data_IF_228088359053
#
_entry.id   IF_228088359053
#
_cell.length_a   1.000
_cell.length_b   1.000
_cell.length_c   1.000
_cell.angle_alpha   90.00
_cell.angle_beta   90.00
_cell.angle_gamma   90.00
#
_symmetry.space_group_name_H-M   'P 1'
#
loop_
_entity.id
_entity.type
_entity.pdbx_description
1 polymer ?
#
# COMPACT_ATOMS: atom_id res chain seq x y z
N UNK A 1 -4.39 8.55 21.90
CA UNK A 1 -5.26 8.68 20.09
C UNK A 1 -4.49 8.24 19.33
N UNK A 2 -5.51 7.62 18.26
CA UNK A 2 -5.34 7.33 17.00
C UNK A 2 -5.74 9.03 16.00
N UNK A 3 -4.51 9.68 15.53
CA UNK A 3 -4.80 10.75 14.39
C UNK A 3 -4.97 10.41 13.60
N UNK A 4 -6.15 10.95 12.42
CA UNK A 4 -6.11 10.95 10.96
C UNK A 4 -5.47 11.76 9.97
N UNK A 5 -4.61 12.43 9.48
CA UNK A 5 -4.28 13.97 9.07
C UNK A 5 -5.59 13.70 7.71
N UNK A 6 -6.13 14.65 7.12
CA UNK A 6 -7.04 14.78 5.86
C UNK A 6 -6.38 15.54 5.08
N UNK A 7 -6.50 14.68 3.45
CA UNK A 7 -7.03 15.80 2.77
C UNK A 7 -7.62 14.95 1.50
N UNK A 8 -8.86 15.00 1.13
CA UNK A 8 -9.71 14.59 0.02
C UNK A 8 -10.65 13.61 0.30
N UNK A 9 -11.61 13.11 -0.72
CA UNK A 9 -12.62 12.10 -0.62
C UNK A 9 -12.84 10.67 0.24
N UNK A 10 -11.12 10.41 -0.46
CA UNK A 10 -10.91 9.12 0.04
C UNK A 10 -10.66 8.91 1.74
N UNK A 11 -10.79 10.05 2.51
CA UNK A 11 -11.32 9.88 4.12
C UNK A 11 -12.16 9.73 4.48
N UNK A 12 -13.17 10.17 3.32
CA UNK A 12 -14.84 10.13 4.38
C UNK A 12 -14.93 8.69 4.29
N UNK A 13 -14.41 8.11 3.71
CA UNK A 13 -14.76 6.46 4.35
C UNK A 13 -14.26 5.73 4.93
N UNK A 14 -12.78 5.77 5.16
CA UNK A 14 -12.27 5.43 5.71
C UNK A 14 -12.56 5.79 7.42
N UNK A 15 -12.95 7.13 7.42
CA UNK A 15 -13.63 7.90 8.41
C UNK A 15 -15.16 7.35 9.08
N UNK A 16 -15.93 7.06 7.73
CA UNK A 16 -17.39 6.71 8.11
C UNK A 16 -17.39 4.96 8.41
N UNK A 17 -15.91 4.34 8.23
CA UNK A 17 -15.27 3.08 8.33
C UNK A 17 -14.93 3.01 9.82
N UNK A 18 -14.54 3.66 10.35
CA UNK A 18 -13.84 3.90 11.67
C UNK A 18 -15.24 4.40 12.38
N UNK A 19 -15.97 5.13 12.04
CA UNK A 19 -17.24 5.43 13.20
C UNK A 19 -17.86 4.38 13.09
N UNK A 20 -17.99 3.81 12.13
CA UNK A 20 -19.20 2.64 12.43
C UNK A 20 -18.74 0.99 12.93
N UNK A 21 -17.06 1.43 13.01
CA UNK A 21 -16.31 -0.08 13.42
C UNK A 21 -15.91 0.60 15.12
N UNK A 22 -15.34 2.00 15.30
CA UNK A 22 -15.04 1.77 16.62
C UNK A 22 -15.70 2.67 17.30
N UNK A 23 -16.58 3.88 16.54
CA UNK A 23 -17.13 4.52 17.43
C UNK A 23 -16.47 6.05 17.65
N UNK A 24 -17.13 6.99 18.04
CA UNK A 24 -16.63 8.20 18.74
C UNK A 24 -16.64 7.90 20.58
N UNK A 25 -15.85 8.46 21.07
CA UNK A 25 -15.59 8.38 22.44
C UNK A 25 -15.49 7.36 23.14
N UNK A 26 -15.15 5.49 22.43
CA UNK A 26 -15.49 4.33 23.35
C UNK A 26 -13.85 4.20 23.01
N UNK A 27 -13.77 2.98 23.25
CA UNK A 27 -12.24 2.46 23.53
C UNK A 27 -11.02 3.00 23.03
N UNK A 28 -11.50 3.74 21.72
CA UNK A 28 -10.54 4.47 20.90
C UNK A 28 -10.96 5.46 21.11
N UNK A 29 -10.01 6.35 21.16
CA UNK A 29 -10.22 8.06 21.00
C UNK A 29 -8.97 8.62 20.11
N UNK A 30 -9.48 9.19 19.10
CA UNK A 30 -8.95 9.26 17.25
C UNK A 30 -9.96 11.02 17.09
N UNK A 31 -9.02 11.27 16.34
CA UNK A 31 -9.46 12.86 15.77
C UNK A 31 -8.96 12.98 14.08
N UNK A 32 -9.67 14.18 13.86
CA UNK A 32 -9.69 14.09 12.37
C UNK A 32 -8.41 15.54 12.27
N UNK A 33 -7.42 15.54 11.20
CA UNK A 33 -6.46 16.50 11.25
C UNK A 33 -6.59 16.81 9.68
N UNK A 34 -6.29 18.21 9.48
CA UNK A 34 -5.90 18.53 8.36
C UNK A 34 -5.18 20.24 8.45
N UNK A 35 -5.15 21.00 6.62
CA UNK A 35 -4.45 21.98 6.99
C UNK A 35 -5.87 23.26 7.08
N UNK A 36 -7.37 23.12 6.86
CA UNK A 36 -8.05 23.69 6.70
C UNK A 36 -9.70 23.20 7.42
N UNK A 37 -9.72 24.02 8.25
CA UNK A 37 -10.55 23.99 9.57
C UNK A 37 -11.96 23.64 9.19
N UNK A 38 -12.80 24.62 8.01
CA UNK A 38 -13.92 24.45 7.06
C UNK A 38 -14.22 22.92 6.58
N UNK A 39 -13.15 22.43 5.90
CA UNK A 39 -12.84 21.15 5.27
C UNK A 39 -13.01 19.80 6.53
N UNK A 40 -12.55 19.96 7.25
CA UNK A 40 -12.53 19.12 8.80
C UNK A 40 -14.02 19.51 9.07
N UNK A 41 -14.70 20.56 8.96
CA UNK A 41 -16.18 20.69 9.55
C UNK A 41 -16.90 20.23 8.74
N UNK A 42 -16.42 20.20 7.68
CA UNK A 42 -17.65 20.13 6.25
C UNK A 42 -17.40 18.46 6.58
N UNK A 43 -16.19 17.64 6.47
CA UNK A 43 -16.24 16.25 7.01
C UNK A 43 -17.11 15.72 8.02
N UNK A 44 -16.78 16.51 8.99
CA UNK A 44 -17.24 16.22 10.27
C UNK A 44 -18.85 15.87 10.32
N UNK A 45 -19.58 17.09 9.47
CA UNK A 45 -20.53 17.01 9.31
C UNK A 45 -21.58 15.92 8.11
N UNK A 46 -20.73 15.28 7.29
CA UNK A 46 -21.06 14.56 6.60
C UNK A 46 -20.85 12.95 7.57
N UNK A 47 -20.38 12.76 8.43
CA UNK A 47 -20.18 11.61 9.31
C UNK A 47 -21.04 11.71 9.78
N UNK A 48 -22.56 12.91 9.83
CA UNK A 48 -23.97 11.95 10.57
C UNK A 48 -23.40 12.58 12.36
N UNK A 49 -24.66 12.36 13.28
CA UNK A 49 -24.57 12.72 14.86
C UNK A 49 -23.82 11.98 15.32
N UNK A 50 -23.60 11.00 15.17
CA UNK A 50 -22.87 9.97 15.49
C UNK A 50 -21.31 10.45 15.32
N UNK A 51 -20.45 11.62 13.76
CA UNK A 51 -19.75 12.27 14.21
C UNK A 51 -19.25 13.72 14.84
N UNK A 52 -20.68 14.12 15.42
CA UNK A 52 -20.60 15.27 15.89
C UNK A 52 -19.52 15.61 16.66
N UNK A 53 -19.04 14.67 17.57
CA UNK A 53 -17.87 14.98 18.85
C UNK A 53 -16.44 14.57 18.39
N UNK A 54 -16.33 14.30 17.09
CA UNK A 54 -14.95 14.10 16.92
C UNK A 54 -14.09 15.09 16.99
N UNK A 55 -12.88 14.44 17.46
CA UNK A 55 -12.01 16.12 17.58
C UNK A 55 -11.37 16.63 16.32
N UNK A 56 -11.28 17.84 15.76
CA UNK A 56 -10.44 18.21 14.55
C UNK A 56 -9.49 19.13 14.99
N UNK A 57 -8.01 19.06 14.30
CA UNK A 57 -6.87 19.24 14.58
C UNK A 57 -6.44 19.82 13.40
N UNK A 58 -6.47 21.39 13.33
CA UNK A 58 -5.52 22.28 12.18
C UNK A 58 -4.11 22.17 12.51
N UNK A 59 -3.57 21.80 11.24
CA UNK A 59 -2.00 21.51 11.13
C UNK A 59 -2.01 21.85 9.72
N UNK A 60 -0.99 22.76 9.31
CA UNK A 60 0.01 22.79 8.09
C UNK A 60 0.98 21.96 8.20
N UNK A 61 1.32 21.37 6.75
CA UNK A 61 2.36 20.86 6.23
C UNK A 61 3.72 21.17 6.90
N UNK A 62 3.62 22.73 6.28
CA UNK A 62 5.06 23.49 6.59
C UNK A 62 5.01 24.03 7.67
N UNK A 63 3.85 23.54 9.14
CA UNK A 63 4.41 23.76 10.15
C UNK A 63 4.84 23.37 11.28
N UNK A 64 6.03 22.64 11.52
CA UNK A 64 6.29 21.97 12.32
C UNK A 64 6.28 22.39 13.55
N UNK A 65 5.95 23.17 14.45
CA UNK A 65 5.43 23.74 15.48
C UNK A 65 4.01 22.91 15.96
N UNK A 66 3.09 23.35 14.77
CA UNK A 66 1.61 22.68 14.87
C UNK A 66 1.60 20.83 14.85
N UNK A 67 2.80 20.27 13.40
CA UNK A 67 3.18 19.43 13.47
C UNK A 67 3.61 18.16 14.67
N UNK A 68 4.64 19.24 14.70
CA UNK A 68 5.36 18.62 16.79
C UNK A 68 4.38 18.26 18.14
N UNK A 69 3.38 19.28 17.71
CA UNK A 69 2.16 19.28 19.10
C UNK A 69 1.10 18.45 18.62
N UNK A 70 0.95 18.07 17.36
CA UNK A 70 -0.07 17.18 16.65
C UNK A 70 0.21 15.34 17.11
N UNK A 71 1.77 15.44 16.55
CA UNK A 71 1.68 14.16 16.62
C UNK A 71 2.62 13.65 18.38
N UNK A 72 2.81 14.65 19.12
CA UNK A 72 2.89 14.39 20.40
C UNK A 72 1.50 13.71 21.39
N UNK A 73 0.74 14.65 20.70
CA UNK A 73 -1.13 14.11 21.27
C UNK A 73 -1.39 13.02 20.71
N UNK A 74 -0.89 11.92 19.97
CA UNK A 74 -0.95 11.09 19.38
C UNK A 74 -0.17 9.66 19.50
N UNK A 75 -0.76 8.34 20.00
CA UNK A 75 -0.19 6.97 19.18
C UNK A 75 0.17 6.89 17.92
N UNK A 76 -0.60 7.07 17.49
CA UNK A 76 -0.61 6.42 16.05
C UNK A 76 -0.88 7.44 15.09
N UNK A 77 -0.23 8.40 13.76
CA UNK A 77 -0.77 9.50 12.71
C UNK A 77 -1.31 8.10 11.33
N UNK A 78 -2.14 8.22 11.12
CA UNK A 78 -2.34 7.45 9.45
C UNK A 78 -2.88 8.35 8.99
N UNK A 79 -2.36 8.79 7.65
CA UNK A 79 -2.31 9.87 6.65
C UNK A 79 -2.67 9.33 5.31
N UNK A 80 -3.21 9.73 4.02
CA UNK A 80 -3.34 9.67 3.10
C UNK A 80 -3.48 10.84 1.97
N UNK A 81 -2.36 11.62 2.81
CA UNK A 81 -1.84 12.93 2.16
C UNK A 81 -0.77 12.72 1.34
N UNK A 82 -1.26 12.61 -0.16
CA UNK A 82 -0.16 12.34 -1.58
C UNK A 82 -0.39 13.57 -2.08
N UNK A 83 0.35 14.02 -3.04
CA UNK A 83 1.52 13.48 -3.37
C UNK A 83 2.58 13.16 -2.02
N UNK A 84 3.18 11.49 -1.82
CA UNK A 84 3.78 11.77 -0.53
C UNK A 84 5.22 12.59 -1.30
N UNK A 85 5.83 12.98 -1.78
CA UNK A 85 7.02 13.71 -2.27
C UNK A 85 6.83 15.13 -2.43
N UNK A 86 5.70 15.89 -1.87
CA UNK A 86 5.36 17.30 -1.86
C UNK A 86 5.33 17.31 -0.54
N UNK A 87 4.44 16.42 -0.18
CA UNK A 87 3.36 16.88 1.18
C UNK A 87 4.17 16.38 2.15
N UNK A 88 4.78 15.19 2.32
CA UNK A 88 4.84 14.14 3.16
C UNK A 88 6.35 14.11 4.38
N UNK A 89 6.91 14.51 4.00
CA UNK A 89 8.21 14.50 4.69
C UNK A 89 8.44 14.83 5.88
N UNK A 90 7.49 16.26 6.89
CA UNK A 90 7.75 16.96 7.76
C UNK A 90 6.78 16.16 8.70
N UNK A 91 5.97 15.17 8.18
CA UNK A 91 5.36 14.44 8.71
C UNK A 91 5.52 13.12 9.02
N UNK A 92 6.43 12.72 8.36
CA UNK A 92 7.49 11.54 8.67
C UNK A 92 8.52 11.56 9.61
N UNK A 93 8.98 12.80 9.18
CA UNK A 93 10.16 13.20 9.86
C UNK A 93 9.76 14.00 12.18
N UNK A 94 8.54 14.43 12.09
CA UNK A 94 7.72 14.59 13.38
C UNK A 94 7.54 13.63 13.78
N UNK A 95 7.37 12.62 13.47
CA UNK A 95 6.62 11.27 13.67
C UNK A 95 8.28 10.37 14.30
N UNK A 96 8.87 10.20 13.53
CA UNK A 96 10.37 9.50 13.35
C UNK A 96 11.04 9.93 14.77
N UNK A 97 10.88 11.72 14.94
CA UNK A 97 11.73 12.10 16.11
C UNK A 97 11.19 12.56 17.10
N UNK A 98 9.95 12.11 17.27
CA UNK A 98 8.75 11.97 18.96
C UNK A 98 8.32 10.78 19.36
N UNK A 99 8.69 9.38 19.04
CA UNK A 99 8.48 8.14 18.87
C UNK A 99 6.86 8.22 18.69
N UNK A 100 6.45 9.01 17.57
CA UNK A 100 4.55 8.35 17.40
C UNK A 100 4.97 8.08 15.98
N UNK A 101 3.94 6.63 16.21
CA UNK A 101 3.71 5.28 15.19
C UNK A 101 3.25 6.18 13.96
N UNK A 102 3.63 5.89 12.89
CA UNK A 102 3.06 6.27 11.20
C UNK A 102 2.48 5.36 10.33
N UNK A 103 1.47 5.43 9.69
CA UNK A 103 1.11 4.38 8.71
C UNK A 103 0.55 5.28 7.11
N UNK A 104 0.56 4.78 6.35
CA UNK A 104 0.27 5.66 5.11
C UNK A 104 0.08 4.49 3.75
N UNK A 105 -0.39 5.61 2.62
CA UNK A 105 -0.88 4.71 1.29
C UNK A 105 0.16 5.14 0.24
N UNK A 106 1.16 5.36 0.68
CA UNK A 106 2.20 5.52 -0.44
C UNK A 106 2.90 4.74 -1.05
N UNK A 107 2.79 4.98 -3.17
CA UNK A 107 3.46 4.13 -3.51
C UNK A 107 4.57 4.52 -4.11
N UNK A 108 4.82 6.03 -3.55
CA UNK A 108 5.57 6.12 -4.26
C UNK A 108 7.46 5.85 -3.55
N UNK A 109 7.93 4.67 -4.04
CA UNK A 109 9.04 4.23 -3.38
C UNK A 109 10.54 4.93 -3.46
N UNK A 110 10.72 5.92 -4.63
CA UNK A 110 12.05 6.56 -4.51
C UNK A 110 12.13 7.60 -3.59
N UNK A 111 10.77 8.02 -2.85
CA UNK A 111 10.46 8.61 -1.54
C UNK A 111 10.30 8.14 -0.46
N UNK A 112 10.24 7.22 -0.63
CA UNK A 112 10.25 5.77 0.37
C UNK A 112 11.33 6.06 1.16
N UNK A 113 12.39 5.38 0.11
CA UNK A 113 13.96 5.27 0.41
C UNK A 113 14.13 6.55 0.84
N UNK A 114 14.30 7.35 0.06
CA UNK A 114 14.57 8.68 0.98
C UNK A 114 14.41 9.24 2.63
N UNK A 115 13.05 8.62 3.14
CA UNK A 115 12.37 8.67 4.47
C UNK A 115 13.12 7.52 4.91
N UNK A 116 13.86 6.44 4.41
CA UNK A 116 14.25 5.84 5.26
C UNK A 116 15.98 5.95 5.85
N UNK A 117 16.28 6.29 4.66
CA UNK A 117 17.40 7.25 4.85
C UNK A 117 17.79 8.42 5.70
N UNK A 118 16.57 9.21 5.48
CA UNK A 118 17.00 10.44 6.51
C UNK A 118 16.51 10.29 7.87
N UNK A 119 15.56 9.36 8.20
CA UNK A 119 14.94 9.42 9.52
C UNK A 119 14.80 7.92 10.04
N UNK A 120 15.66 6.65 9.68
CA UNK A 120 15.56 5.42 10.22
C UNK A 120 16.54 5.62 11.63
N UNK A 121 17.74 6.26 11.67
CA UNK A 121 18.38 6.50 13.11
C UNK A 121 16.96 7.31 14.24
N UNK A 122 16.54 8.35 13.37
CA UNK A 122 15.54 9.11 14.45
C UNK A 122 14.31 8.03 15.18
N UNK A 123 13.85 7.47 14.12
CA UNK A 123 13.17 6.34 14.22
C UNK A 123 13.01 5.56 15.25
N UNK A 124 14.39 4.63 15.26
CA UNK A 124 15.15 3.96 16.12
C UNK A 124 15.23 4.20 17.44
N UNK A 125 16.03 5.63 17.34
CA UNK A 125 16.14 6.23 18.58
C UNK A 125 14.81 6.45 19.40
N UNK A 126 14.21 7.16 19.11
CA UNK A 126 12.61 7.57 19.39
C UNK A 126 11.68 6.22 19.56
N UNK A 127 12.35 5.14 19.13
CA UNK A 127 10.72 3.84 19.39
C UNK A 127 9.83 4.07 17.95
N UNK A 128 9.45 4.86 17.15
CA UNK A 128 8.61 5.10 16.12
C UNK A 128 8.47 3.82 15.65
N UNK A 129 7.82 3.29 15.08
CA UNK A 129 7.52 2.34 13.76
C UNK A 129 7.11 3.28 12.69
N UNK A 130 7.58 2.79 11.78
CA UNK A 130 6.92 3.95 10.39
C UNK A 130 6.75 2.88 9.16
N UNK A 131 5.52 2.98 8.77
CA UNK A 131 5.30 1.47 7.52
C UNK A 131 4.28 2.16 6.62
N UNK A 132 4.97 2.33 5.85
CA UNK A 132 4.42 2.74 4.19
C UNK A 132 3.75 1.45 3.66
N UNK A 133 2.62 1.93 2.93
CA UNK A 133 2.18 0.87 1.65
C UNK A 133 0.68 -0.06 2.33
N UNK A 134 0.04 0.79 3.42
CA UNK A 134 -0.58 0.38 3.99
C UNK A 134 -2.18 0.02 3.80
N UNK A 135 -2.54 0.32 1.79
CA UNK A 135 -3.58 -0.28 1.43
C UNK A 135 -3.31 -1.26 0.33
N UNK A 136 -4.22 -1.48 -0.82
CA UNK A 136 -4.24 -2.27 -1.49
C UNK A 136 -2.62 -2.11 -2.39
N UNK A 137 -2.22 -1.22 -2.80
CA UNK A 137 -1.31 -0.85 -2.90
C UNK A 137 0.00 -2.01 -2.43
N UNK A 138 -0.29 -2.57 -1.91
CA UNK A 138 0.98 -3.63 -0.75
C UNK A 138 0.34 -4.43 0.17
N UNK A 139 -0.75 -3.99 0.79
CA UNK A 139 -0.83 -4.78 1.78
C UNK A 139 -1.44 -6.94 1.52
N UNK A 140 -2.36 -6.80 -0.01
CA UNK A 140 -2.45 -8.22 -0.34
C UNK A 140 -1.11 -8.76 -0.76
N UNK A 141 -0.20 -8.42 -1.57
CA UNK A 141 0.94 -9.10 -1.67
C UNK A 141 1.43 -9.35 -1.06
N UNK A 142 1.94 -8.34 -0.25
CA UNK A 142 2.73 -8.67 1.13
C UNK A 142 2.32 -9.67 2.11
N UNK A 143 1.46 -9.34 2.75
CA UNK A 143 0.51 -10.14 3.74
C UNK A 143 0.34 -11.56 2.92
N UNK A 144 -0.25 -11.72 1.46
CA UNK A 144 -0.35 -12.80 1.04
C UNK A 144 0.79 -13.40 0.58
N UNK A 145 2.17 -13.07 0.67
CA UNK A 145 3.54 -13.79 0.79
C UNK A 145 3.89 -14.25 1.68
N UNK A 146 3.48 -13.73 2.93
CA UNK A 146 3.77 -13.96 4.17
C UNK A 146 2.89 -15.03 4.62
N UNK A 147 2.01 -14.96 4.67
CA UNK A 147 0.72 -16.08 4.20
C UNK A 147 1.12 -17.63 3.97
N UNK A 148 1.20 -16.94 2.17
CA UNK A 148 1.62 -18.02 1.89
C UNK A 148 2.87 -18.75 2.29
N UNK A 149 4.50 -18.30 2.61
CA UNK A 149 5.45 -18.86 3.08
C UNK A 149 5.48 -19.35 4.15
N UNK A 150 4.55 -18.79 5.25
CA UNK A 150 4.49 -19.71 6.29
C UNK A 150 3.40 -20.99 6.69
N UNK A 151 2.30 -20.88 5.51
CA UNK A 151 2.12 -21.88 5.14
C UNK A 151 2.66 -23.38 4.77
N UNK A 152 3.68 -22.83 3.35
CA UNK A 152 4.65 -23.37 2.63
C UNK A 152 5.62 -24.26 4.18
N UNK A 153 6.13 -23.66 5.08
CA UNK A 153 7.01 -24.04 6.16
C UNK A 153 5.99 -25.14 6.81
N UNK A 154 5.40 -24.33 7.15
CA UNK A 154 4.36 -25.20 8.18
C UNK A 154 4.10 -26.76 7.62
N UNK A 155 3.92 -26.91 6.32
CA UNK A 155 3.23 -27.88 5.36
C UNK A 155 4.81 -29.11 5.08
N UNK A 156 5.18 -27.93 4.40
CA UNK A 156 6.63 -28.35 3.74
C UNK A 156 8.01 -28.72 4.29
N UNK A 157 8.09 -28.31 5.50
CA UNK A 157 8.95 -27.87 6.24
C UNK A 157 9.84 -26.65 5.32
N UNK A 158 9.91 -26.38 4.49
CA UNK A 158 10.69 -25.13 3.87
C UNK A 158 10.35 -23.55 3.23
N UNK A 159 10.52 -23.03 3.14
CA UNK A 159 9.78 -21.95 2.51
C UNK A 159 10.17 -21.82 0.83
N UNK A 160 9.70 -21.26 -0.03
CA UNK A 160 9.45 -21.41 -1.57
C UNK A 160 10.11 -20.40 -1.92
N UNK A 161 11.10 -20.59 -2.46
CA UNK A 161 11.90 -19.18 -3.67
C UNK A 161 11.31 -18.20 -4.68
N UNK A 162 9.95 -18.87 -5.24
CA UNK A 162 9.32 -19.00 -6.34
C UNK A 162 8.27 -18.62 -6.41
N UNK A 163 7.42 -17.23 -6.15
CA UNK A 163 6.30 -16.59 -6.12
C UNK A 163 5.51 -16.25 -7.08
N UNK A 164 4.66 -16.55 -7.59
CA UNK A 164 3.87 -15.29 -8.03
C UNK A 164 2.74 -14.98 -7.95
N UNK A 165 1.79 -14.04 -8.20
CA UNK A 165 0.86 -13.28 -7.59
C UNK A 165 -0.21 -13.14 -9.27
N UNK A 166 -1.45 -13.29 -9.30
CA UNK A 166 -2.14 -13.45 -10.29
C UNK A 166 -3.46 -13.18 -9.55
N UNK A 167 -3.82 -11.73 -10.35
CA UNK A 167 -5.25 -11.08 -10.24
C UNK A 167 -6.11 -11.64 -10.58
N UNK A 168 -6.84 -12.36 -10.18
CA UNK A 168 -7.87 -13.37 -11.24
C UNK A 168 -8.94 -12.44 -11.46
N UNK A 169 -9.42 -11.61 -10.59
CA UNK A 169 -10.72 -10.52 -10.92
C UNK A 169 -10.47 -9.59 -10.37
N UNK A 170 -10.79 -8.08 -10.48
CA UNK A 170 -10.92 -6.92 -9.53
C UNK A 170 -11.95 -6.03 -10.42
N UNK A 171 -13.08 -5.26 -9.69
CA UNK A 171 -14.00 -4.36 -10.18
C UNK A 171 -13.64 -2.78 -8.95
N UNK A 172 -13.44 -1.89 -9.28
CA UNK A 172 -13.03 -0.95 -9.39
C UNK A 172 -12.36 -0.08 -9.92
N UNK A 173 -12.53 1.58 -9.52
CA UNK A 173 -11.81 2.93 -9.70
C UNK A 173 -10.06 3.05 -9.46
N UNK A 174 -9.58 3.47 -9.91
CA UNK A 174 -7.94 4.09 -9.88
C UNK A 174 -8.07 5.17 -9.10
N UNK A 175 -7.58 5.31 -8.12
CA UNK A 175 -7.35 6.53 -7.07
C UNK A 175 -6.91 7.62 -7.72
N UNK A 176 -7.28 9.27 -8.09
CA UNK A 176 -7.07 10.49 -8.45
C UNK A 176 -5.57 10.27 -7.57
N UNK A 177 -5.21 10.00 -6.50
CA UNK A 177 -4.19 9.96 -5.61
C UNK A 177 -3.37 9.01 -6.27
N UNK A 178 -3.14 7.82 -6.39
CA UNK A 178 -2.44 7.35 -7.07
C UNK A 178 -1.98 7.31 -8.61
N UNK A 179 -3.09 8.11 -9.32
CA UNK A 179 -2.68 8.47 -10.82
C UNK A 179 -1.84 9.94 -10.47
N UNK A 180 -1.95 10.90 -9.47
CA UNK A 180 -1.27 11.79 -9.28
C UNK A 180 0.04 11.85 -8.92
N UNK A 181 0.69 10.81 -7.85
CA UNK A 181 1.81 10.45 -7.39
C UNK A 181 2.51 9.50 -8.71
N UNK A 182 1.81 8.72 -9.87
CA UNK A 182 2.49 8.32 -10.77
C UNK A 182 2.65 9.24 -11.50
N UNK A 183 2.26 10.52 -12.05
CA UNK A 183 2.57 11.41 -12.44
C UNK A 183 3.63 12.37 -12.24
N UNK A 184 3.76 12.79 -10.68
CA UNK A 184 4.65 12.63 -10.23
C UNK A 184 5.86 12.23 -10.47
N UNK A 185 6.46 11.10 -10.10
CA UNK A 185 6.98 9.86 -10.08
C UNK A 185 7.44 10.35 -11.61
N UNK A 186 6.88 10.18 -12.54
CA UNK A 186 7.24 10.03 -14.09
C UNK A 186 7.93 11.54 -14.25
N UNK A 187 7.87 12.62 -13.77
CA UNK A 187 8.38 13.66 -13.89
C UNK A 187 9.50 13.68 -13.42
N UNK A 188 9.94 13.32 -12.12
CA UNK A 188 11.02 13.23 -11.36
C UNK A 188 11.42 12.44 -12.02
N UNK A 189 11.22 10.98 -12.99
CA UNK A 189 11.93 10.62 -13.34
C UNK A 189 12.87 10.84 -14.80
N UNK A 190 11.93 11.52 -15.08
CA UNK A 190 12.24 12.95 -16.76
C UNK A 190 13.36 13.12 -16.33
N UNK A 191 13.15 14.71 -15.30
CA UNK A 191 14.64 15.49 -14.91
C UNK A 191 15.33 15.31 -14.16
N UNK A 192 15.88 13.62 -13.71
CA UNK A 192 16.77 13.05 -12.93
C UNK A 192 17.00 12.07 -13.57
N UNK A 193 18.37 11.54 -14.33
CA UNK A 193 18.33 10.06 -15.10
C UNK A 193 19.10 9.15 -13.82
N UNK A 194 19.54 9.95 -13.08
CA UNK A 194 19.95 8.52 -11.83
C UNK A 194 18.77 8.12 -10.86
N UNK A 195 17.67 9.24 -10.72
CA UNK A 195 16.47 8.58 -9.94
C UNK A 195 15.69 7.78 -10.95
N UNK A 196 15.81 7.99 -12.62
CA UNK A 196 15.31 6.84 -13.67
C UNK A 196 15.93 5.72 -13.35
N UNK A 197 17.02 5.16 -12.76
CA UNK A 197 18.09 4.37 -12.73
C UNK A 197 17.56 3.90 -11.29
N UNK A 198 18.01 4.47 -10.49
CA UNK A 198 17.57 3.91 -9.23
C UNK A 198 16.04 3.30 -9.31
N UNK A 199 15.00 4.21 -9.62
CA UNK A 199 13.14 3.79 -9.97
C UNK A 199 13.33 2.25 -10.54
N UNK A 200 13.76 2.36 -11.50
CA UNK A 200 14.09 0.97 -11.96
C UNK A 200 15.00 -0.48 -11.11
N UNK A 201 15.34 -0.39 -10.55
CA UNK A 201 15.79 -1.25 -9.50
C UNK A 201 14.53 -1.54 -8.36
N UNK A 202 14.48 -2.97 -8.54
CA UNK A 202 13.42 -3.93 -7.72
C UNK A 202 13.85 -3.94 -6.19
N UNK A 203 14.95 -3.50 -5.72
CA UNK A 203 15.60 -3.83 -4.67
C UNK A 203 15.85 -2.07 -4.03
N UNK A 204 15.10 -1.35 -4.86
CA UNK A 204 15.00 0.41 -3.97
C UNK A 204 14.39 0.06 -2.58
N UNK A 205 13.87 -0.07 -2.58
CA UNK A 205 13.86 -0.12 -0.84
C UNK A 205 14.78 -0.94 0.46
N UNK A 206 15.11 -1.73 -0.43
CA UNK A 206 16.58 -2.80 0.68
C UNK A 206 17.53 -2.39 0.92
N UNK A 207 17.75 -2.50 2.22
CA UNK A 207 19.20 -2.26 2.98
C UNK A 207 20.51 -1.98 1.47
N UNK A 208 20.74 -0.71 1.53
CA UNK A 208 22.45 -0.63 0.18
C UNK A 208 23.25 -1.53 0.55
N UNK A 209 23.25 -2.53 1.78
CA UNK A 209 24.46 -2.96 1.85
C UNK A 209 23.90 -4.88 1.50
N UNK A 210 23.30 -4.98 1.10
CA UNK A 210 22.18 -6.12 0.92
C UNK A 210 23.08 -6.30 -0.89
N UNK A 211 23.97 -7.20 -1.10
CA UNK A 211 24.09 -8.06 -2.45
C UNK A 211 23.24 -8.62 -2.60
N UNK A 212 22.16 -8.10 -3.35
CA UNK A 212 20.70 -9.15 -3.85
C UNK A 212 20.84 -8.94 -5.01
N UNK A 213 22.00 -9.86 -5.93
CA UNK A 213 22.12 -10.03 -6.82
C UNK A 213 21.52 -10.62 -8.24
N UNK A 214 20.38 -11.61 -7.64
CA UNK A 214 19.46 -12.09 -7.92
C UNK A 214 18.17 -11.32 -9.13
N UNK A 215 18.59 -11.10 -10.50
CA UNK A 215 17.57 -10.04 -11.13
C UNK A 215 16.17 -10.91 -11.26
N UNK A 216 14.87 -9.84 -10.78
CA UNK A 216 13.68 -9.56 -10.12
C UNK A 216 13.21 -9.62 -12.22
N UNK A 217 12.39 -10.44 -12.65
CA UNK A 217 12.15 -10.78 -14.49
C UNK A 217 10.23 -10.38 -13.92
N UNK A 218 9.74 -8.65 -14.42
CA UNK A 218 8.50 -8.94 -14.00
C UNK A 218 7.83 -8.98 -15.87
N UNK A 219 7.02 -8.83 -15.70
CA UNK A 219 5.98 -9.21 -17.17
C UNK A 219 6.25 -7.78 -17.51
N UNK A 220 6.26 -8.10 -19.32
CA UNK A 220 6.41 -6.56 -20.00
C UNK A 220 5.21 -6.78 -21.27
N UNK A 221 4.83 -7.46 -21.11
CA UNK A 221 3.66 -7.63 -22.29
C UNK A 221 2.62 -8.91 -22.10
N UNK A 222 2.26 -9.29 -23.46
CA UNK A 222 0.93 -10.50 -22.87
C UNK A 222 1.90 -11.85 -22.94
N UNK A 223 1.68 -12.79 -22.06
CA UNK A 223 2.00 -14.23 -22.17
C UNK A 223 0.96 -14.88 -21.69
N UNK A 224 1.28 -16.57 -22.11
CA UNK A 224 0.62 -17.60 -21.32
C UNK A 224 0.97 -18.13 -20.25
N UNK A 225 0.42 -18.35 -19.08
CA UNK A 225 1.04 -18.62 -17.75
C UNK A 225 0.64 -20.02 -17.47
N UNK A 226 1.57 -21.19 -17.91
CA UNK A 226 1.56 -22.79 -17.98
C UNK A 226 0.47 -22.99 -16.62
N UNK A 227 1.40 -22.42 -15.30
CA UNK A 227 1.06 -22.70 -13.98
C UNK A 227 -0.60 -22.69 -13.08
N UNK A 228 -0.71 -21.35 -13.99
CA UNK A 228 -2.35 -21.36 -13.82
C UNK A 228 -3.41 -21.44 -15.27
N UNK A 229 -2.71 -21.45 -16.31
CA UNK A 229 -3.46 -22.55 -17.34
C UNK A 229 -4.07 -21.18 -18.27
N UNK A 230 -3.69 -20.08 -18.02
CA UNK A 230 -4.13 -18.77 -18.85
C UNK A 230 -3.33 -17.85 -19.69
N UNK A 231 -3.83 -17.04 -19.99
CA UNK A 231 -3.23 -15.63 -20.39
C UNK A 231 -3.13 -14.30 -19.99
N UNK A 232 -2.24 -14.11 -19.50
CA UNK A 232 -1.79 -12.62 -18.42
C UNK A 232 -1.16 -11.58 -18.81
N UNK A 233 -1.60 -10.01 -18.51
CA UNK A 233 -0.92 -9.59 -19.03
C UNK A 233 0.08 -8.58 -17.66
N UNK A 234 0.66 -7.73 -17.76
CA UNK A 234 0.95 -7.14 -16.86
C UNK A 234 0.53 -6.49 -15.93
N UNK A 235 0.50 -6.14 -14.61
CA UNK A 235 -0.12 -5.71 -13.23
C UNK A 235 0.65 -4.46 -13.24
N UNK A 236 0.16 -2.83 -13.10
CA UNK A 236 0.63 -1.83 -13.06
C UNK A 236 1.19 -2.16 -11.52
N UNK A 237 0.53 -2.32 -10.40
CA UNK A 237 0.64 -2.14 -9.16
C UNK A 237 2.37 -3.21 -8.61
N UNK A 238 2.76 -4.16 -9.30
CA UNK A 238 4.31 -4.31 -9.05
C UNK A 238 5.16 -3.82 -8.93
N UNK A 239 5.15 -2.77 -9.52
CA UNK A 239 5.91 -1.59 -9.94
C UNK A 239 6.26 -1.10 -8.31
N UNK A 240 5.29 -1.09 -7.47
CA UNK A 240 5.75 -1.08 -5.70
C UNK A 240 5.45 -2.10 -5.03
N UNK A 241 4.67 -3.46 -5.68
CA UNK A 241 4.29 -4.20 -4.54
C UNK A 241 5.60 -5.16 -4.51
N UNK A 242 6.40 -5.25 -5.85
CA UNK A 242 7.31 -6.17 -5.67
C UNK A 242 8.27 -5.76 -4.82
N UNK A 243 8.46 -4.56 -4.51
CA UNK A 243 9.41 -3.65 -4.03
C UNK A 243 9.54 -3.87 -2.19
N UNK A 244 7.98 -3.20 -1.98
CA UNK A 244 7.62 -4.18 -0.58
C UNK A 244 7.93 -5.55 -0.30
N UNK A 245 7.54 -6.53 -1.06
CA UNK A 245 7.78 -7.86 -0.94
C UNK A 245 8.81 -8.51 -0.80
N UNK A 246 9.79 -7.63 -1.52
CA UNK A 246 11.52 -7.74 -1.53
C UNK A 246 11.84 -7.46 0.22
N UNK A 247 11.38 -6.41 0.43
CA UNK A 247 12.17 -5.43 1.42
C UNK A 247 11.41 -6.14 2.48
N UNK A 248 10.68 -6.96 2.60
CA UNK A 248 9.85 -7.60 3.79
C UNK A 248 10.82 -9.23 3.75
N UNK A 249 11.07 -9.30 2.49
CA UNK A 249 12.10 -10.75 3.05
C UNK A 249 14.03 -10.46 3.59
N UNK A 250 13.87 -9.21 2.76
CA UNK A 250 15.13 -8.78 3.27
C UNK A 250 15.30 -8.54 4.97
N UNK A 251 14.44 -7.75 5.54
CA UNK A 251 14.03 -7.15 6.86
C UNK A 251 13.82 -8.42 7.40
N UNK A 252 13.58 -9.71 7.41
CA UNK A 252 13.13 -10.73 7.57
C UNK A 252 14.78 -11.87 7.73
N UNK A 253 15.51 -10.73 7.58
CA UNK A 253 16.99 -12.14 7.07
C UNK A 253 16.88 -13.16 6.34
N UNK A 254 16.40 -12.59 5.12
CA UNK A 254 16.07 -13.53 3.43
C UNK A 254 16.07 -14.83 4.02
N UNK A 255 14.67 -15.50 4.48
CA UNK A 255 14.60 -16.33 5.01
C UNK A 255 13.53 -17.12 3.63
N UNK A 256 13.97 -17.07 2.20
CA UNK A 256 13.22 -17.68 1.06
C UNK A 256 14.07 -17.73 0.53
N UNK A 257 15.46 -17.83 0.60
CA UNK A 257 16.64 -17.81 0.01
C UNK A 257 17.38 -16.90 -0.46
N UNK A 258 18.39 -16.94 -1.29
CA UNK A 258 19.17 -16.05 -1.84
C UNK A 258 18.29 -15.36 -3.51
N UNK A 259 18.14 -16.77 -3.60
CA UNK A 259 17.44 -17.14 -5.28
C UNK A 259 15.94 -16.42 -5.27
N UNK A 260 15.26 -15.76 -4.50
CA UNK A 260 14.22 -15.44 -4.31
C UNK A 260 13.53 -14.68 -5.23
N UNK A 261 12.60 -15.32 -6.24
CA UNK A 261 11.62 -14.13 -7.31
C UNK A 261 10.32 -14.40 -6.68
N UNK A 262 9.71 -12.74 -7.13
CA UNK A 262 8.10 -12.39 -7.00
C UNK A 262 8.13 -12.11 -8.20
N UNK A 263 7.22 -11.99 -8.38
CA UNK A 263 6.02 -11.40 -9.57
C UNK A 263 4.52 -11.48 -9.62
N UNK A 264 4.19 -10.36 -9.99
CA UNK A 264 2.67 -9.83 -10.01
C UNK A 264 1.77 -9.92 -11.84
N UNK A 265 0.92 -10.06 -11.62
CA UNK A 265 0.61 -9.89 -13.47
C UNK A 265 -1.10 -10.30 -13.30
N UNK A 266 -1.87 -9.68 -14.05
CA UNK A 266 -3.43 -10.01 -14.25
C UNK A 266 -3.85 -10.71 -15.31
N UNK A 267 -4.88 -11.82 -14.51
CA UNK A 267 -5.30 -12.88 -15.33
C UNK A 267 -6.45 -12.15 -16.19
N UNK A 268 -6.47 -12.76 -17.94
CA UNK A 268 -7.03 -12.39 -18.68
C UNK A 268 -7.99 -13.43 -19.63
N UNK A 269 -7.70 -14.68 -19.23
CA UNK A 269 -8.55 -15.75 -19.30
C UNK A 269 -7.87 -16.76 -20.28
N UNK A 270 -8.57 -17.64 -20.81
CA UNK A 270 -8.31 -19.08 -21.85
C UNK A 270 -8.66 -18.72 -23.20
N UNK A 271 -7.77 -19.46 -23.74
CA UNK A 271 -7.88 -19.42 -25.48
C UNK A 271 -8.06 -18.11 -26.18
N UNK A 272 -8.77 -17.83 -27.00
CA UNK A 272 -8.29 -16.91 -28.55
C UNK A 272 -8.51 -15.22 -27.39
N UNK A 273 -9.97 -15.18 -26.87
CA UNK A 273 -10.31 -14.36 -26.11
C UNK A 273 -9.14 -13.96 -25.41
N UNK A 274 -8.88 -14.76 -24.18
CA UNK A 274 -7.91 -14.39 -23.37
C UNK A 274 -6.78 -13.71 -23.24
N UNK A 275 -6.34 -14.12 -24.92
CA UNK A 275 -5.18 -13.93 -25.39
C UNK A 275 -5.12 -11.93 -26.16
N UNK A 276 -6.49 -12.34 -26.96
CA UNK A 276 -6.34 -10.87 -27.23
C UNK A 276 -7.08 -9.82 -26.62
N UNK A 277 -7.34 -10.06 -24.97
CA UNK A 277 -7.95 -9.43 -23.63
C UNK A 277 -6.24 -9.08 -23.74
N UNK A 278 -5.21 -9.87 -23.15
CA UNK A 278 -3.75 -9.70 -23.02
C UNK A 278 -2.88 -8.57 -23.55
N UNK A 279 -2.95 -8.86 -24.85
CA UNK A 279 -2.53 -7.77 -26.17
C UNK A 279 -2.87 -6.28 -25.77
N UNK A 280 -4.77 -6.45 -25.60
CA UNK A 280 -5.45 -5.22 -25.67
C UNK A 280 -4.77 -4.53 -24.56
N UNK A 281 -5.07 -4.99 -23.25
CA UNK A 281 -4.88 -4.60 -21.58
C UNK A 281 -3.39 -4.15 -21.64
N UNK A 282 -2.11 -4.81 -22.32
CA UNK A 282 -1.00 -4.59 -21.97
C UNK A 282 -0.43 -3.26 -23.03
N UNK A 283 -1.05 -3.38 -24.55
CA UNK A 283 -1.42 -2.12 -25.14
C UNK A 283 -1.90 -0.87 -24.75
N UNK A 284 -2.78 -1.06 -24.09
CA UNK A 284 -3.19 0.06 -23.01
C UNK A 284 -2.57 0.63 -21.68
N UNK A 285 -2.08 -0.22 -21.30
CA UNK A 285 -0.92 -0.05 -20.00
C UNK A 285 0.51 1.20 -21.07
N UNK A 286 1.06 0.36 -21.95
CA UNK A 286 1.92 1.29 -22.94
C UNK A 286 1.37 2.29 -23.05
N UNK A 287 0.61 2.43 -23.88
CA UNK A 287 -0.31 3.90 -24.26
C UNK A 287 -0.65 5.16 -23.53
N UNK A 288 -0.74 4.26 -22.20
CA UNK A 288 -1.09 5.46 -20.84
C UNK A 288 0.40 5.43 -20.64
N UNK A 289 1.68 4.56 -20.44
CA UNK A 289 2.79 4.80 -19.74
C UNK A 289 3.61 6.19 -20.54
N UNK A 290 3.26 5.88 -22.47
CA UNK A 290 3.78 6.74 -23.16
C UNK A 290 3.12 8.21 -23.26
N UNK A 291 1.77 8.40 -22.98
CA UNK A 291 0.99 9.35 -22.82
C UNK A 291 1.25 10.43 -21.49
N UNK A 292 1.65 9.49 -20.56
CA UNK A 292 2.54 10.29 -19.45
C UNK A 292 3.84 10.65 -19.71
N UNK A 293 4.87 9.93 -19.96
CA UNK A 293 5.82 10.12 -20.52
C UNK A 293 5.98 11.68 -21.44
N UNK A 294 5.13 11.78 -22.43
CA UNK A 294 5.06 13.11 -23.59
C UNK A 294 4.32 13.93 -22.64
N UNK A 295 5.13 15.08 -22.54
CA UNK A 295 4.85 16.50 -21.94
C UNK A 295 2.94 17.12 -22.65
N UNK A 296 2.84 16.90 -23.65
CA UNK A 296 1.88 17.73 -24.38
C UNK A 296 0.60 16.75 -24.20
N UNK A 297 1.14 15.41 -24.69
CA UNK A 297 -0.02 14.24 -24.06
C UNK A 297 -0.74 14.22 -22.47
N UNK A 298 0.39 13.87 -21.77
CA UNK A 298 0.26 13.91 -20.16
C UNK A 298 -0.47 15.24 -19.85
N UNK A 299 -0.41 16.42 -19.89
CA UNK A 299 -1.36 17.68 -20.24
C UNK A 299 -3.20 17.18 -20.06
N UNK A 300 -2.82 16.45 -21.70
CA UNK A 300 -4.55 16.29 -22.35
C UNK A 300 -4.87 15.48 -21.16
N UNK A 301 -4.16 14.07 -21.14
CA UNK A 301 -4.61 12.77 -19.93
C UNK A 301 -5.15 13.46 -19.04
N UNK A 302 -4.21 14.56 -17.98
CA UNK A 302 -4.73 14.54 -16.86
C UNK A 302 -6.19 15.48 -16.97
N UNK A 303 -6.74 16.04 -18.16
CA UNK A 303 -7.59 16.50 -17.47
C UNK A 303 -9.33 15.32 -17.89
N UNK A 304 -8.97 13.87 -18.23
CA UNK A 304 -9.65 12.73 -18.21
C UNK A 304 -9.64 12.28 -16.79
N UNK A 305 -8.41 12.48 -16.31
CA UNK A 305 -7.69 11.12 -14.81
C UNK A 305 -8.75 12.20 -13.97
N UNK A 306 -9.22 11.41 -12.75
CA UNK A 306 -9.99 11.77 -11.20
C UNK A 306 -8.94 12.54 -11.06
N UNK A 307 -9.32 13.82 -10.06
CA UNK A 307 -8.70 14.38 -9.52
C UNK A 307 -8.34 14.20 -8.35
N UNK A 308 -6.89 14.62 -7.45
CA UNK A 308 -6.54 14.04 -6.02
C UNK A 308 -8.11 14.49 -5.20
N UNK A 309 -8.70 12.94 -4.69
CA UNK A 309 -10.03 13.39 -3.95
C UNK A 309 -11.13 12.56 -4.25
N UNK A 310 -11.06 12.77 -6.02
CA UNK A 310 -12.02 12.07 -6.48
C UNK A 310 -12.16 10.20 -6.85
N UNK A 311 -12.90 9.91 -6.64
CA UNK A 311 -13.10 8.54 -6.62
C UNK A 311 -14.49 7.53 -7.29
N UNK A 312 -14.71 6.30 -7.40
CA UNK A 312 -15.77 5.76 -7.65
C UNK A 312 -17.04 6.34 -6.73
N UNK A 313 -18.56 6.19 -6.81
CA UNK A 313 -19.42 6.51 -5.91
C UNK A 313 -19.41 5.22 -4.88
N UNK A 314 -20.09 5.77 -4.12
CA UNK A 314 -20.21 4.80 -2.64
C UNK A 314 -21.23 3.31 -3.39
N UNK A 315 -21.94 3.09 -4.30
CA UNK A 315 -22.42 2.40 -5.01
C UNK A 315 -21.43 1.33 -5.52
N UNK A 316 -20.46 2.07 -6.07
CA UNK A 316 -19.67 1.39 -7.33
C UNK A 316 -18.21 1.26 -6.11
N UNK A 317 -18.33 1.57 -4.97
CA UNK A 317 -16.86 0.85 -4.21
C UNK A 317 -17.69 -0.34 -3.21
N UNK A 318 -19.26 0.15 -3.17
CA UNK A 318 -19.77 -1.49 -2.20
C UNK A 318 -19.72 -2.38 -3.41
N UNK A 319 -20.14 -2.65 -4.63
CA UNK A 319 -20.25 -3.38 -5.40
C UNK A 319 -18.64 -3.66 -6.29
N UNK A 320 -17.50 -3.51 -5.39
CA UNK A 320 -16.30 -3.43 -6.07
C UNK A 320 -15.82 -4.81 -4.83
N UNK A 321 -15.06 -5.63 -5.78
CA UNK A 321 -14.04 -6.85 -4.99
C UNK A 321 -12.57 -7.33 -5.66
N UNK A 322 -12.06 -7.69 -4.65
CA UNK A 322 -10.78 -8.14 -5.69
C UNK A 322 -10.35 -9.41 -4.99
N UNK A 323 -10.11 -10.35 -6.02
CA UNK A 323 -9.44 -11.56 -6.00
C UNK A 323 -8.65 -12.05 -6.82
N UNK A 324 -7.27 -12.81 -5.96
CA UNK A 324 -5.75 -12.25 -6.14
C UNK A 324 -5.56 -14.10 -5.51
N UNK A 325 -4.67 -15.15 -6.45
CA UNK A 325 -4.18 -15.93 -6.20
C UNK A 325 -2.69 -15.70 -5.93
N UNK A 326 -1.90 -16.44 -5.19
CA UNK A 326 -0.44 -16.51 -5.09
C UNK A 326 -0.18 -17.89 -5.34
N UNK A 327 0.60 -18.05 -6.53
CA UNK A 327 1.54 -19.48 -5.98
C UNK A 327 2.87 -19.72 -6.04
N UNK A 328 3.42 -20.17 -4.75
CA UNK A 328 4.46 -20.87 -4.55
C UNK A 328 4.72 -21.90 -5.09
N UNK A 329 6.45 -22.28 -5.29
CA UNK A 329 6.61 -23.32 -5.89
C UNK A 329 8.45 -23.00 -5.19
N UNK A 330 8.73 -24.31 -4.55
CA UNK A 330 10.42 -24.58 -4.68
C UNK A 330 10.77 -25.78 -5.63
N UNK A 331 12.18 -25.76 -5.54
CA UNK A 331 12.98 -26.55 -6.06
C UNK A 331 12.35 -28.15 -6.72
N UNK A 332 11.62 -28.65 -5.47
CA UNK A 332 11.71 -30.05 -5.55
C UNK A 332 10.01 -29.94 -6.13
N UNK A 333 9.35 -29.48 -6.89
CA UNK A 333 8.45 -29.52 -7.53
C UNK A 333 7.03 -29.16 -6.68
N UNK A 334 7.58 -29.07 -5.37
CA UNK A 334 6.06 -28.73 -4.32
C UNK A 334 5.52 -27.15 -4.61
N UNK A 335 4.12 -27.38 -4.59
CA UNK A 335 3.23 -26.23 -5.25
C UNK A 335 2.64 -25.88 -4.00
N UNK A 336 2.36 -24.47 -3.26
CA UNK A 336 1.09 -24.52 -2.47
C UNK A 336 0.80 -23.26 -3.19
N UNK A 337 -0.61 -23.21 -3.24
CA UNK A 337 -1.64 -21.94 -3.81
C UNK A 337 -2.49 -21.56 -2.72
N UNK A 338 -2.36 -20.04 -2.67
CA UNK A 338 -3.40 -19.51 -1.89
C UNK A 338 -4.04 -18.25 -2.15
N UNK A 339 -5.50 -18.09 -1.67
CA UNK A 339 -6.74 -16.85 -2.07
C UNK A 339 -6.30 -15.79 -1.18
N UNK A 340 -6.25 -14.40 -2.01
CA UNK A 340 -6.46 -13.45 -1.12
C UNK A 340 -7.66 -12.73 -1.68
N UNK A 341 -8.69 -12.28 -1.11
CA UNK A 341 -10.15 -11.85 -1.82
C UNK A 341 -10.62 -10.32 -0.67
N UNK A 342 -11.27 -9.71 -1.70
CA UNK A 342 -11.55 -8.27 -1.06
C UNK A 342 -12.63 -7.94 -1.21
N UNK A 343 -14.23 -7.43 -0.88
CA UNK A 343 -15.12 -7.47 -0.58
C UNK A 343 -15.68 -5.96 -0.84
N UNK A 344 -15.09 -5.32 -1.35
CA UNK A 344 -14.80 -4.00 -1.98
C UNK A 344 -13.97 -3.32 -2.69
N UNK A 345 -14.15 -2.23 -3.44
CA UNK A 345 -13.30 -1.80 -4.62
C UNK A 345 -11.94 -2.05 -3.70
N UNK A 346 -10.84 -2.00 -4.70
CA UNK A 346 -9.69 -1.69 -4.11
C UNK A 346 -8.98 -0.72 -3.84
N UNK A 347 -8.96 0.39 -4.75
CA UNK A 347 -8.74 1.43 -4.64
C UNK A 347 -9.09 2.32 -3.66
N UNK A 348 -10.51 2.18 -3.09
CA UNK A 348 -10.36 3.38 -2.11
C UNK A 348 -11.90 2.22 -1.10
N UNK A 349 -12.44 1.39 -1.10
CA UNK A 349 -13.09 0.53 -0.21
C UNK A 349 -12.39 -0.01 0.69
N UNK A 350 -11.65 -1.53 0.11
CA UNK A 350 -10.86 -1.87 0.72
C UNK A 350 -9.42 -1.39 1.42
N UNK A 351 -8.99 -0.18 0.76
CA UNK A 351 -7.66 1.12 0.70
C UNK A 351 -8.05 1.03 2.07
N UNK A 352 -9.38 2.06 2.43
CA UNK A 352 -9.55 2.76 3.56
C UNK A 352 -9.66 1.68 4.98
N UNK A 353 -10.35 0.45 4.60
CA UNK A 353 -10.12 -0.60 5.29
C UNK A 353 -9.02 -0.97 5.93
N UNK A 354 -8.12 -1.79 5.21
CA UNK A 354 -6.67 -1.91 5.05
C UNK A 354 -5.94 -0.74 6.21
N UNK A 355 -5.60 0.78 5.68
CA UNK A 355 -5.48 1.37 6.57
C UNK A 355 -5.53 1.53 7.91
N UNK A 356 -7.06 1.77 8.11
CA UNK A 356 -8.02 1.41 9.55
C UNK A 356 -7.30 0.62 10.64
N UNK A 357 -7.68 -0.28 10.01
CA UNK A 357 -6.64 -1.77 10.69
C UNK A 357 -5.61 -1.87 11.06
N UNK A 358 -4.53 -1.38 9.94
CA UNK A 358 -3.08 -1.02 9.99
C UNK A 358 -2.72 -0.37 11.14
N UNK A 359 -3.38 1.25 11.23
CA UNK A 359 -3.67 1.86 12.34
C UNK A 359 -3.69 1.35 13.96
N UNK A 360 -4.72 0.88 13.87
CA UNK A 360 -5.73 -0.06 14.88
C UNK A 360 -4.14 -1.10 15.19
N UNK A 361 -4.29 -1.76 14.60
CA UNK A 361 -2.98 -2.78 14.94
C UNK A 361 -2.03 -1.83 15.67
N UNK A 362 -1.07 -0.70 14.95
CA UNK A 362 0.20 -0.55 15.31
C UNK A 362 -0.35 0.33 16.72
N UNK A 363 -1.05 0.88 17.12
CA UNK A 363 -2.04 1.26 18.49
C UNK A 363 -2.30 0.24 19.58
N UNK A 364 -2.85 -1.26 19.22
CA UNK A 364 -3.24 -1.92 20.04
C UNK A 364 -2.65 -3.25 20.24
N UNK A 365 -1.86 -3.89 19.09
CA UNK A 365 -1.03 -4.96 19.05
C UNK A 365 -0.09 -5.23 19.47
N UNK A 366 1.16 -4.21 19.75
CA UNK A 366 2.60 -3.88 20.12
C UNK A 366 2.52 -3.21 21.74
N UNK A 367 3.39 -4.03 22.82
CA UNK A 367 3.78 -3.73 23.88
C UNK A 367 4.56 -2.61 24.05
N UNK A 368 3.88 -1.06 24.47
CA UNK A 368 4.49 -0.18 24.73
C UNK A 368 6.15 -0.60 25.46
N UNK A 369 6.63 -1.30 26.07
CA UNK A 369 7.75 -1.26 26.82
C UNK A 369 8.59 -1.56 25.94
N UNK A 370 8.46 -2.34 24.71
CA UNK A 370 9.65 -2.74 23.67
C UNK A 370 9.21 -2.67 22.53
N UNK A 371 9.21 -1.34 22.37
CA UNK A 371 9.39 -0.28 20.74
C UNK A 371 10.65 -0.48 20.54
N UNK A 372 10.29 -1.71 18.92
CA UNK A 372 11.06 -1.71 18.07
C UNK A 372 10.85 -0.32 16.67
N UNK A 373 11.79 0.63 17.40
CA UNK A 373 11.28 1.86 16.30
C UNK A 373 12.11 1.28 14.59
N UNK A 374 11.71 2.43 13.91
CA UNK A 374 12.43 2.13 12.28
C UNK A 374 11.60 2.10 10.97
N UNK A 375 11.78 1.53 9.60
CA UNK A 375 10.98 1.76 8.92
C UNK A 375 10.88 0.32 8.63
N UNK A 376 9.38 -0.02 8.72
CA UNK A 376 8.82 -2.23 8.59
C UNK A 376 8.25 -1.93 7.02
N UNK A 377 8.01 -2.44 6.56
CA UNK A 377 6.73 -3.27 5.62
C UNK A 377 5.39 -3.55 6.84
N UNK A 378 4.26 -3.76 5.94
CA UNK A 378 3.06 -3.92 7.21
C UNK A 378 3.03 -6.24 7.63
N UNK A 379 3.79 -6.18 6.42
CA UNK A 379 4.33 -8.04 6.72
C UNK A 379 5.44 -7.99 7.83
N UNK A 380 6.34 -7.19 8.25
CA UNK A 380 7.61 -7.51 8.72
C UNK A 380 7.25 -6.81 9.80
N UNK A 381 5.86 -5.78 10.12
CA UNK A 381 5.91 -5.46 11.30
C UNK A 381 4.44 -6.04 12.18
N UNK A 382 3.87 -6.10 11.48
CA UNK A 382 2.61 -6.24 11.25
C UNK A 382 1.71 -7.83 11.42
N UNK A 383 2.08 -8.75 10.18
CA UNK A 383 2.19 -10.12 9.88
C UNK A 383 0.71 -10.61 10.56
N UNK A 384 0.92 -11.59 11.11
CA UNK A 384 -0.34 -12.15 11.44
C UNK A 384 -1.63 -11.88 12.41
N UNK A 385 -0.68 -10.98 12.99
CA UNK A 385 -1.68 -9.73 13.63
C UNK A 385 -2.96 -8.70 12.90
N UNK A 386 -2.23 -8.23 11.49
CA UNK A 386 -2.69 -7.74 11.02
C UNK A 386 -3.47 -8.72 9.56
N UNK A 387 -3.40 -9.77 9.40
CA UNK A 387 -4.26 -10.73 8.82
C UNK A 387 -5.62 -11.04 9.27
N UNK A 388 -5.28 -11.36 10.77
CA UNK A 388 -6.20 -11.28 11.54
C UNK A 388 -7.32 -10.40 11.46
N UNK A 389 -7.11 -9.26 12.00
CA UNK A 389 -8.02 -8.05 11.90
C UNK A 389 -8.27 -7.88 10.43
N UNK A 390 -7.64 -7.88 9.67
CA UNK A 390 -8.05 -7.93 7.98
C UNK A 390 -9.28 -8.72 7.64
N UNK A 391 -8.93 -9.85 8.37
CA UNK A 391 -10.03 -11.03 8.00
C UNK A 391 -11.69 -10.93 8.90
N UNK A 392 -11.04 -10.64 10.11
CA UNK A 392 -12.18 -10.47 11.14
C UNK A 392 -12.98 -9.03 10.88
N UNK A 393 -12.24 -8.15 10.33
CA UNK A 393 -12.97 -7.01 10.27
C UNK A 393 -13.27 -6.07 9.17
N UNK A 394 -12.44 -6.51 8.10
CA UNK A 394 -12.25 -5.57 6.78
C UNK A 394 -12.44 -6.69 5.85
N UNK A 395 -13.47 -7.44 5.88
CA UNK A 395 -13.99 -7.99 4.76
C UNK A 395 -13.17 -8.57 3.75
N UNK A 396 -11.75 -8.91 4.11
CA UNK A 396 -11.21 -10.19 3.53
C UNK A 396 -10.98 -11.54 4.16
N UNK A 397 -10.20 -11.92 2.98
CA UNK A 397 -9.87 -13.44 3.01
C UNK A 397 -8.72 -13.57 2.95
N UNK A 398 -8.30 -15.02 3.82
CA UNK A 398 -6.76 -15.23 3.50
C UNK A 398 -6.63 -16.81 3.29
N UNK A 399 -6.97 -18.16 2.15
CA UNK A 399 -7.44 -19.37 2.02
C UNK A 399 -6.35 -19.79 1.05
N UNK A 400 -6.58 -21.08 1.73
CA UNK A 400 -5.34 -22.14 1.09
C UNK A 400 -6.66 -22.86 0.11
N UNK A 401 -6.01 -22.59 -0.98
CA UNK A 401 -6.92 -23.35 -2.33
C UNK A 401 -6.89 -24.96 -2.73
#
# INVERSE_FOLDING_TARGET
AILFRLVGSEMCIRDSYLLEHVGVGGQVSWAIAGRSESKLEGLRASLGESGRHLPIIVANADDDTALAGMVKSARVISTTVGPYALYGESLVRACAENGTDYCDLCGEAYWIKRMIIKYTEAAEQSGARLVSCCGFDSIPSDLGVHFLQKRAKEQFGSYFPKIKLAVNAMKGGASGGTLASMIEAVKAAKSDPKLRREMNNPYILCPEKADLGHPQKSIRGPIFDQDFGQWSAPFIMEAINARVVLRSHMLSGMPYGDDFLYREQMMTGKGLKGRLSAFGLSTVLDLFALSVFITPTRKLVQRFLPKPGEGPSPEAQIAGYFDISLLGQNSNGQKLQIRVTGDRDPGYGCTAKMLAQASLSLAFDFDEDNRNGGFWTPATLMGDKLIARLADHAGMTFSIN
#
